data_IF_253490782745
#
_entry.id   IF_253490782745
#
_cell.length_a   1.000
_cell.length_b   1.000
_cell.length_c   1.000
_cell.angle_alpha   90.00
_cell.angle_beta   90.00
_cell.angle_gamma   90.00
#
_symmetry.space_group_name_H-M   'P 1'
#
loop_
_entity.id
_entity.type
_entity.pdbx_description
1 polymer ?
#
# COMPACT_ATOMS: atom_id res chain seq x y z
N UNK A 1 -8.85 -3.40 1.88
CA UNK A 1 -8.20 -3.21 3.35
C UNK A 1 -6.33 -3.36 2.92
N UNK A 2 -6.18 -3.51 3.96
CA UNK A 2 -4.35 -2.86 3.80
C UNK A 2 -4.19 -4.19 5.03
N UNK A 3 -2.49 -4.86 5.37
CA UNK A 3 -2.04 -5.00 6.03
C UNK A 3 -0.76 -4.54 6.59
N UNK A 4 -0.74 -3.97 7.46
CA UNK A 4 1.21 -3.70 8.18
C UNK A 4 2.07 -4.27 8.63
N UNK A 5 3.32 -3.85 8.61
CA UNK A 5 4.09 -4.57 9.29
C UNK A 5 4.51 -6.01 8.58
N UNK A 6 4.46 -6.26 7.49
CA UNK A 6 4.41 -7.88 6.84
C UNK A 6 5.85 -7.91 6.55
N UNK A 7 6.93 -6.95 6.15
CA UNK A 7 7.97 -7.38 5.96
C UNK A 7 9.09 -6.60 7.17
N UNK A 8 10.11 -7.47 6.86
CA UNK A 8 11.36 -7.28 8.10
C UNK A 8 11.60 -5.84 8.24
N UNK A 9 12.11 -5.40 6.73
CA UNK A 9 12.06 -3.68 6.17
C UNK A 9 11.04 -3.12 6.87
N UNK A 10 10.12 -3.12 6.82
CA UNK A 10 8.93 -2.22 7.57
C UNK A 10 8.58 -2.30 8.61
N UNK A 11 9.03 -3.40 9.81
CA UNK A 11 9.21 -3.69 10.85
C UNK A 11 10.40 -1.92 11.56
N UNK A 12 11.37 -2.57 10.60
CA UNK A 12 12.83 -1.38 11.04
C UNK A 12 12.38 -0.28 10.90
N UNK A 13 11.44 0.38 9.33
CA UNK A 13 11.14 1.64 9.32
C UNK A 13 10.53 2.09 10.33
N UNK A 14 9.27 1.55 10.49
CA UNK A 14 8.73 2.07 11.72
C UNK A 14 8.88 2.13 13.01
N UNK A 15 9.73 1.38 13.58
CA UNK A 15 10.80 1.65 14.61
C UNK A 15 11.65 2.54 14.66
N UNK A 16 12.06 3.20 13.82
CA UNK A 16 12.91 4.07 13.27
C UNK A 16 12.24 5.50 13.45
N UNK A 17 10.75 5.84 12.50
CA UNK A 17 10.05 6.62 12.58
C UNK A 17 8.82 7.01 13.73
N UNK A 18 8.54 5.99 14.87
CA UNK A 18 7.85 6.02 15.82
C UNK A 18 8.08 6.44 17.05
N UNK A 19 7.80 7.29 17.73
CA UNK A 19 7.71 7.54 18.89
C UNK A 19 7.41 6.15 19.87
N UNK A 20 6.73 5.35 19.07
CA UNK A 20 6.71 4.04 20.05
C UNK A 20 7.04 2.72 19.42
N UNK A 21 8.76 2.34 19.37
CA UNK A 21 8.77 1.42 18.38
C UNK A 21 8.27 0.07 18.74
N UNK A 22 8.12 -0.17 20.20
CA UNK A 22 7.94 -1.37 20.51
C UNK A 22 6.69 -2.02 20.15
N UNK A 23 5.37 -0.77 19.63
CA UNK A 23 4.20 -1.39 19.13
C UNK A 23 4.56 -2.55 17.84
N UNK A 24 5.33 -1.83 17.03
CA UNK A 24 6.08 -2.52 15.92
C UNK A 24 6.20 -3.99 15.59
N UNK A 25 7.67 -3.61 16.50
CA UNK A 25 8.10 -5.19 17.22
C UNK A 25 7.36 -6.09 17.52
N UNK A 26 6.54 -5.92 18.34
CA UNK A 26 5.07 -6.73 19.09
C UNK A 26 4.15 -7.21 17.58
N UNK A 27 3.65 -6.57 16.77
CA UNK A 27 2.72 -6.79 15.71
C UNK A 27 3.53 -7.52 14.59
N UNK A 28 4.98 -7.46 14.03
CA UNK A 28 5.51 -8.23 13.77
C UNK A 28 6.05 -9.75 13.66
N UNK A 29 5.83 -9.44 15.36
CA UNK A 29 5.87 -11.32 15.64
C UNK A 29 4.66 -11.88 16.27
N UNK A 30 3.35 -11.14 16.34
CA UNK A 30 2.22 -11.64 17.13
C UNK A 30 1.77 -12.51 16.28
N UNK A 31 0.86 -13.58 16.64
CA UNK A 31 -0.07 -14.14 15.83
C UNK A 31 -1.14 -13.53 15.05
N UNK A 32 -1.67 -12.63 15.54
CA UNK A 32 -2.59 -12.03 14.83
C UNK A 32 -2.02 -10.57 13.56
N UNK A 33 -2.18 -10.86 12.54
CA UNK A 33 -1.79 -9.58 11.91
C UNK A 33 -2.10 -8.31 12.08
N UNK A 34 -1.36 -7.02 11.24
CA UNK A 34 -2.47 -6.00 11.34
C UNK A 34 -3.04 -6.21 10.32
N UNK A 35 -4.13 -5.44 10.34
CA UNK A 35 -5.17 -5.59 9.19
C UNK A 35 -6.22 -4.47 9.16
N UNK A 36 -6.15 -3.22 8.22
CA UNK A 36 -7.04 -2.05 8.84
C UNK A 36 -7.79 -1.48 7.58
N UNK A 37 -8.65 -1.29 7.38
CA UNK A 37 -9.28 -0.31 6.17
C UNK A 37 -8.85 0.49 5.72
N UNK A 38 -8.31 0.12 4.49
CA UNK A 38 -7.79 1.49 3.83
C UNK A 38 -8.78 2.14 2.57
N UNK A 39 -9.77 1.70 2.05
CA UNK A 39 -10.83 2.12 1.02
C UNK A 39 -11.56 1.75 0.66
N UNK A 40 -12.99 2.06 0.53
CA UNK A 40 -14.33 1.55 -0.25
C UNK A 40 -13.51 1.85 -1.60
N UNK A 41 -14.90 1.20 -2.96
CA UNK A 41 -14.43 1.26 -4.45
C UNK A 41 -14.46 2.50 -4.81
N UNK A 42 -15.41 3.89 -3.98
CA UNK A 42 -15.47 5.24 -4.61
C UNK A 42 -14.06 5.90 -4.04
N UNK A 43 -13.53 5.20 -3.24
CA UNK A 43 -12.39 6.37 -3.54
C UNK A 43 -11.12 5.36 -3.99
N UNK A 44 -10.98 4.47 -4.29
CA UNK A 44 -9.72 4.00 -5.37
C UNK A 44 -9.45 4.88 -6.50
N UNK A 45 -8.42 4.94 -6.36
CA UNK A 45 -7.83 5.39 -7.55
C UNK A 45 -7.71 4.49 -8.92
N UNK A 46 -7.75 4.62 -10.23
CA UNK A 46 -7.16 3.91 -11.49
C UNK A 46 -6.50 4.11 -11.67
N UNK A 47 -5.33 3.73 -12.88
CA UNK A 47 -4.42 3.77 -13.42
C UNK A 47 -4.95 5.17 -14.26
N UNK A 48 -3.82 6.11 -14.04
CA UNK A 48 -3.83 7.50 -14.71
C UNK A 48 -4.65 8.63 -13.60
N UNK A 49 -5.58 8.06 -12.86
CA UNK A 49 -6.60 8.97 -11.87
C UNK A 49 -5.23 9.17 -10.84
N UNK A 50 -5.25 10.46 -10.68
CA UNK A 50 -4.85 11.37 -9.64
C UNK A 50 -4.84 10.88 -8.26
N UNK A 51 -3.52 10.07 -7.48
CA UNK A 51 -3.27 10.33 -6.21
C UNK A 51 -3.06 11.40 -5.59
N UNK A 52 -3.77 11.62 -3.91
CA UNK A 52 -3.34 12.46 -3.61
C UNK A 52 -2.38 12.33 -2.39
N UNK A 53 -1.78 13.73 -1.56
CA UNK A 53 -1.32 13.67 -0.72
C UNK A 53 -1.74 14.64 0.28
N UNK A 54 -1.41 14.53 1.49
CA UNK A 54 -2.78 15.37 2.60
C UNK A 54 -1.91 16.87 2.88
N UNK A 55 -3.06 18.32 2.24
CA UNK A 55 -2.54 19.46 2.75
C UNK A 55 -1.62 19.92 4.17
N UNK A 56 -2.17 18.79 5.05
CA UNK A 56 -1.86 19.18 6.08
C UNK A 56 -0.70 17.97 6.93
N UNK A 57 -0.28 17.36 6.15
CA UNK A 57 1.37 16.39 6.14
C UNK A 57 2.34 17.06 5.77
N UNK A 58 3.25 16.58 6.14
CA UNK A 58 5.37 17.67 6.14
C UNK A 58 5.77 16.43 5.48
N UNK A 59 5.27 14.40 5.70
CA UNK A 59 6.08 13.58 4.74
C UNK A 59 5.13 12.44 4.97
N UNK A 60 4.83 12.79 3.36
CA UNK A 60 4.18 11.63 2.28
C UNK A 60 4.54 10.57 1.46
N UNK A 61 4.81 9.11 1.51
CA UNK A 61 5.30 8.44 0.90
C UNK A 61 4.13 7.52 0.14
N UNK A 62 4.91 6.62 -0.71
CA UNK A 62 4.23 5.85 -1.87
C UNK A 62 4.06 4.59 -1.21
N UNK A 63 3.40 3.45 -0.92
CA UNK A 63 3.91 1.83 -0.78
C UNK A 63 3.27 1.25 -1.68
N UNK A 64 4.48 0.37 -2.49
CA UNK A 64 4.24 -0.14 -3.70
C UNK A 64 3.50 -1.52 -2.93
N UNK A 65 2.59 -1.87 -3.64
CA UNK A 65 2.25 -3.15 -2.84
C UNK A 65 1.67 -4.27 -3.77
N UNK A 66 2.18 -5.43 -3.43
CA UNK A 66 0.98 -6.90 -4.05
C UNK A 66 -0.36 -6.70 -3.57
N UNK A 67 -1.82 -6.85 -4.41
CA UNK A 67 -2.95 -6.50 -3.77
C UNK A 67 -3.70 -7.41 -4.32
N UNK A 68 -4.17 -8.29 -3.03
CA UNK A 68 -5.24 -9.51 -3.39
C UNK A 68 -6.43 -9.09 -3.64
N UNK A 69 -6.79 -9.76 -4.57
CA UNK A 69 -8.33 -10.05 -5.28
C UNK A 69 -9.12 -11.54 -4.35
N UNK A 70 -9.82 -11.34 -3.68
CA UNK A 70 -10.51 -12.44 -2.58
C UNK A 70 -12.48 -12.16 -3.50
N UNK A 71 -12.86 -12.80 -3.47
CA UNK A 71 -14.08 -13.74 -3.59
C UNK A 71 -15.01 -13.40 -2.78
N UNK A 72 -16.26 -13.26 -2.50
CA UNK A 72 -17.61 -13.76 -1.27
C UNK A 72 -17.02 -14.75 -0.58
N UNK A 73 -16.39 -16.11 -0.91
CA UNK A 73 -15.85 -17.59 -0.48
C UNK A 73 -14.57 -17.21 0.54
N UNK A 74 -13.96 -16.20 0.50
CA UNK A 74 -12.77 -15.88 0.91
C UNK A 74 -11.27 -17.01 0.42
N UNK A 75 -11.89 -17.14 -1.40
CA UNK A 75 -11.03 -17.52 -2.39
C UNK A 75 -10.07 -16.46 -2.81
N UNK A 76 -8.57 -16.31 -2.99
CA UNK A 76 -8.06 -15.44 -4.04
C UNK A 76 -8.41 -15.68 -5.19
N UNK A 77 -8.99 -14.51 -6.10
CA UNK A 77 -9.09 -14.68 -7.13
C UNK A 77 -8.01 -14.53 -8.18
N UNK A 78 -7.35 -13.43 -7.45
CA UNK A 78 -6.63 -12.97 -8.57
C UNK A 78 -5.41 -11.72 -7.81
N UNK A 79 -4.14 -10.91 -8.60
CA UNK A 79 -3.86 -10.10 -7.83
C UNK A 79 -3.90 -8.83 -9.15
N UNK A 80 -3.44 -7.68 -8.18
CA UNK A 80 -3.05 -6.85 -8.76
C UNK A 80 -2.23 -5.87 -7.77
N UNK A 81 -1.99 -4.48 -8.73
CA UNK A 81 -0.55 -3.72 -7.76
C UNK A 81 -1.46 -2.92 -6.87
N UNK A 82 -0.97 -2.48 -5.70
CA UNK A 82 -1.54 -1.37 -4.97
C UNK A 82 -0.86 -0.37 -4.47
N UNK A 83 -1.39 0.68 -4.42
CA UNK A 83 -0.47 1.58 -3.57
C UNK A 83 -1.10 2.76 -2.32
N UNK A 84 -0.31 2.22 -1.32
CA UNK A 84 -1.39 2.91 0.01
C UNK A 84 -0.36 3.94 0.30
N UNK A 85 -0.97 5.08 -0.03
CA UNK A 85 -0.21 6.30 -0.51
C UNK A 85 -0.91 6.50 1.49
N UNK A 86 0.73 6.90 1.92
CA UNK A 86 1.38 7.37 3.53
C UNK A 86 1.38 8.45 3.84
N UNK A 87 0.63 9.15 5.13
CA UNK A 87 0.66 10.38 5.63
C UNK A 87 2.12 10.02 6.89
N UNK A 88 3.03 10.07 6.82
CA UNK A 88 4.65 9.20 7.29
C UNK A 88 4.39 10.26 9.01
N UNK A 89 3.90 11.68 8.41
CA UNK A 89 4.16 12.67 9.86
C UNK A 89 3.09 12.45 10.43
N UNK A 90 1.49 12.02 10.24
CA UNK A 90 0.70 11.70 11.22
C UNK A 90 0.83 10.14 11.55
N UNK A 91 1.18 9.36 11.24
CA UNK A 91 1.47 7.90 11.36
C UNK A 91 2.39 7.40 12.33
N UNK A 92 3.77 8.74 12.30
CA UNK A 92 4.63 8.66 13.33
C UNK A 92 4.45 9.63 14.68
N UNK A 93 3.54 10.59 14.46
CA UNK A 93 3.27 11.32 15.62
C UNK A 93 2.08 10.30 16.38
N UNK A 94 1.20 9.09 16.88
CA UNK A 94 0.78 8.24 17.60
C UNK A 94 0.15 7.30 16.22
N UNK A 95 0.35 5.89 16.83
CA UNK A 95 -0.19 4.77 16.47
C UNK A 95 -2.08 5.42 16.48
N UNK A 96 -2.62 5.43 16.79
CA UNK A 96 -4.17 5.35 17.09
C UNK A 96 -4.59 6.67 15.78
N UNK A 97 -3.50 7.48 14.89
CA UNK A 97 -3.94 8.31 14.09
C UNK A 97 -3.64 7.27 12.95
N UNK A 98 -3.41 6.05 12.69
CA UNK A 98 -3.38 5.38 11.41
C UNK A 98 -4.85 5.75 10.78
N UNK A 99 -5.71 5.73 10.64
CA UNK A 99 -6.90 6.13 10.44
C UNK A 99 -6.65 7.41 9.51
N UNK A 100 -6.26 8.63 10.06
CA UNK A 100 -6.20 9.95 9.31
C UNK A 100 -4.77 9.61 8.76
N UNK A 101 -4.02 8.82 8.68
CA UNK A 101 -2.77 8.84 8.42
C UNK A 101 -2.98 7.97 6.86
N UNK A 102 -4.07 7.35 6.32
CA UNK A 102 -4.05 6.00 5.78
C UNK A 102 -5.38 6.23 4.92
N UNK A 103 -6.36 6.80 5.59
CA UNK A 103 -7.73 6.76 5.05
C UNK A 103 -8.09 8.13 4.38
N UNK A 104 -7.73 8.56 3.68
CA UNK A 104 -7.83 10.18 3.07
C UNK A 104 -7.92 10.04 1.26
N UNK A 105 -8.83 11.15 0.69
CA UNK A 105 -8.97 11.08 -0.07
C UNK A 105 -8.02 11.24 -1.16
N UNK A 106 -8.11 9.94 -2.25
CA UNK A 106 -6.76 9.23 -3.34
C UNK A 106 -5.95 9.13 -2.03
N UNK A 107 -5.63 8.55 -0.99
CA UNK A 107 -4.86 7.84 -0.81
C UNK A 107 -4.79 6.56 -0.98
N UNK A 108 -5.49 5.89 -1.82
CA UNK A 108 -5.36 4.54 -2.59
C UNK A 108 -4.84 4.49 -3.94
N UNK A 109 -4.80 3.56 -4.68
CA UNK A 109 -4.49 3.47 -5.81
C UNK A 109 -4.54 2.21 -6.34
N UNK A 110 -5.29 1.26 -7.37
CA UNK A 110 -5.40 -0.02 -7.43
C UNK A 110 -5.48 -0.13 -8.95
N UNK A 111 -5.05 -0.96 -9.66
CA UNK A 111 -4.59 -1.54 -11.02
C UNK A 111 -3.20 -1.96 -11.79
N UNK A 112 -3.07 -2.24 -13.37
CA UNK A 112 -3.67 -1.83 -14.00
C UNK A 112 -5.03 -2.45 -13.74
N UNK A 113 -5.03 -3.78 -13.87
CA UNK A 113 -6.02 -4.83 -14.06
C UNK A 113 -5.81 -6.13 -12.90
N UNK A 114 -6.63 -6.43 -12.63
CA UNK A 114 -6.55 -8.16 -12.25
C UNK A 114 -6.30 -9.30 -12.72
N UNK A 115 -4.72 -9.86 -12.75
CA UNK A 115 -4.38 -10.61 -12.97
C UNK A 115 -5.11 -12.36 -12.13
N UNK A 116 -5.62 -13.22 -13.15
CA UNK A 116 -5.89 -14.10 -12.28
C UNK A 116 -5.27 -14.93 -11.83
N UNK A 117 -5.90 -15.75 -10.76
CA UNK A 117 -4.34 -16.31 -9.72
C UNK A 117 -3.79 -17.88 -10.23
N UNK A 118 -4.41 -18.26 -11.23
CA UNK A 118 -3.75 -18.95 -11.87
C UNK A 118 -2.59 -18.80 -12.99
N UNK A 119 -2.41 -17.61 -13.42
CA UNK A 119 -1.32 -17.29 -14.34
C UNK A 119 -0.46 -16.43 -13.48
N UNK A 120 -0.17 -16.32 -11.92
CA UNK A 120 0.58 -16.44 -11.15
C UNK A 120 1.21 -17.77 -10.83
N UNK A 121 2.69 -18.20 -11.00
CA UNK A 121 3.03 -19.26 -10.71
C UNK A 121 3.65 -19.32 -9.51
N UNK A 122 3.63 -17.99 -7.97
CA UNK A 122 4.59 -17.87 -7.48
C UNK A 122 4.01 -16.57 -6.67
N UNK A 123 2.79 -15.96 -5.93
CA UNK A 123 3.33 -14.70 -6.32
C UNK A 123 3.98 -13.94 -4.53
N UNK A 124 4.67 -15.26 -4.18
CA UNK A 124 6.09 -14.71 -3.25
C UNK A 124 7.09 -14.78 -3.68
N UNK A 125 7.39 -15.04 -5.36
CA UNK A 125 8.70 -14.15 -5.98
C UNK A 125 8.56 -13.36 -7.24
N UNK A 126 7.70 -12.20 -6.79
CA UNK A 126 7.56 -11.17 -7.55
C UNK A 126 8.29 -10.12 -7.59
N UNK A 127 9.18 -9.57 -8.20
CA UNK A 127 9.75 -8.45 -8.30
C UNK A 127 9.15 -7.14 -8.19
N UNK A 128 9.12 -6.25 -7.35
CA UNK A 128 8.25 -4.59 -7.29
C UNK A 128 9.23 -3.61 -7.73
N UNK A 129 8.99 -2.73 -8.79
CA UNK A 129 9.58 -1.48 -8.97
C UNK A 129 8.65 -0.11 -8.66
N UNK A 130 9.41 0.42 -8.38
CA UNK A 130 9.13 1.85 -8.01
C UNK A 130 9.80 2.77 -8.42
N UNK A 131 9.00 3.98 -9.17
CA UNK A 131 10.18 5.35 -9.86
C UNK A 131 8.92 6.27 -9.17
N UNK A 132 9.47 7.30 -9.14
CA UNK A 132 8.96 8.72 -9.13
C UNK A 132 9.17 9.53 -9.43
N UNK A 133 8.57 10.08 -11.09
CA UNK A 133 9.21 11.43 -11.25
C UNK A 133 8.90 12.80 -10.65
N UNK A 134 9.73 13.80 -11.09
CA UNK A 134 9.21 15.12 -10.70
C UNK A 134 9.72 15.64 -11.36
N UNK A 135 8.71 16.93 -12.37
CA UNK A 135 9.44 17.75 -13.62
C UNK A 135 9.87 17.02 -14.60
N UNK A 136 9.45 15.51 -14.88
CA UNK A 136 10.08 15.08 -15.96
C UNK A 136 11.37 14.17 -16.26
N UNK A 137 11.92 14.44 -14.70
CA UNK A 137 13.16 13.27 -13.97
C UNK A 137 12.56 12.32 -13.16
N UNK A 138 13.35 11.80 -13.07
CA UNK A 138 13.34 10.52 -12.15
C UNK A 138 14.26 11.12 -10.61
N UNK A 139 13.27 11.32 -9.69
CA UNK A 139 13.29 11.86 -8.53
C UNK A 139 13.91 10.76 -7.44
N UNK A 140 13.54 9.38 -7.68
CA UNK A 140 13.60 8.42 -6.63
C UNK A 140 13.26 7.23 -7.39
N UNK A 141 14.06 5.89 -7.57
CA UNK A 141 13.50 4.90 -7.83
C UNK A 141 14.25 3.94 -6.70
N UNK A 142 13.33 2.58 -7.18
CA UNK A 142 14.04 1.07 -6.03
C UNK A 142 13.63 0.62 -6.06
N UNK A 143 13.82 -1.20 -5.60
CA UNK A 143 13.36 -2.18 -5.87
C UNK A 143 13.65 -3.10 -4.93
N UNK A 144 12.49 -4.04 -4.69
CA UNK A 144 11.93 -4.98 -3.65
C UNK A 144 11.41 -6.31 -4.18
N UNK A 145 11.22 -7.15 -3.27
CA UNK A 145 10.42 -8.71 -3.71
C UNK A 145 9.19 -8.97 -2.91
N UNK A 146 8.50 -9.66 -3.56
CA UNK A 146 7.37 -9.75 -2.74
C UNK A 146 7.99 -11.25 -1.76
N UNK A 147 9.04 -12.35 -2.22
CA UNK A 147 9.82 -12.88 -1.43
C UNK A 147 10.37 -12.33 0.13
N UNK A 148 10.08 -11.53 0.45
CA UNK A 148 10.51 -10.89 1.83
C UNK A 148 8.87 -10.94 2.98
N UNK A 149 8.17 -11.43 2.02
CA UNK A 149 6.46 -11.55 2.84
C UNK A 149 6.60 -12.21 3.80
N UNK A 150 6.79 -12.03 5.41
CA UNK A 150 6.00 -12.81 6.15
C UNK A 150 5.46 -13.72 6.53
N UNK A 151 4.20 -12.87 5.84
CA UNK A 151 2.82 -13.43 6.48
C UNK A 151 2.60 -13.46 5.03
N UNK A 152 1.93 -15.01 5.11
CA UNK A 152 0.95 -15.95 4.03
C UNK A 152 -0.49 -15.14 3.56
N UNK A 153 -0.31 -14.99 2.08
CA UNK A 153 -1.68 -14.16 1.55
C UNK A 153 -2.74 -14.87 2.22
N UNK A 154 -2.97 -16.28 2.01
CA UNK A 154 -3.89 -17.40 2.87
C UNK A 154 -4.54 -16.52 4.42
N UNK A 155 -3.18 -16.61 4.77
CA UNK A 155 -3.37 -16.26 6.53
C UNK A 155 -4.12 -14.54 6.88
N UNK A 156 -3.82 -13.46 5.85
CA UNK A 156 -4.29 -12.49 5.81
C UNK A 156 -5.90 -12.56 5.71
N UNK A 157 -5.79 -13.13 4.15
CA UNK A 157 -7.45 -13.41 3.89
C UNK A 157 -8.48 -14.28 4.98
N UNK A 158 -7.83 -14.83 6.09
CA UNK A 158 -8.62 -15.72 7.08
C UNK A 158 -8.98 -15.02 8.15
N UNK A 159 -7.77 -14.22 8.21
CA UNK A 159 -7.88 -12.86 9.39
C UNK A 159 -8.85 -12.02 8.88
N UNK A 160 -9.39 -11.80 7.60
CA UNK A 160 -9.91 -11.09 7.06
C UNK A 160 -11.37 -11.04 7.21
N UNK A 161 -11.48 -12.36 6.60
CA UNK A 161 -13.26 -13.04 6.82
C UNK A 161 -13.61 -13.62 7.96
N UNK A 162 -12.75 -13.57 9.12
CA UNK A 162 -12.78 -14.83 10.47
C UNK A 162 -14.47 -13.78 10.99
N UNK A 163 -14.17 -12.74 11.46
CA UNK A 163 -15.47 -12.40 11.77
C UNK A 163 -16.34 -11.40 10.79
N UNK A 164 -16.11 -10.87 9.50
CA UNK A 164 -16.68 -10.73 8.85
C UNK A 164 -17.26 -10.98 7.20
N UNK A 165 -18.36 -10.52 6.61
CA UNK A 165 -18.44 -10.84 5.34
C UNK A 165 -18.49 -10.16 4.43
N UNK A 166 -17.98 -10.49 3.42
CA UNK A 166 -17.71 -9.32 2.13
C UNK A 166 -18.37 -10.12 0.87
N UNK A 167 -19.59 -10.02 0.55
CA UNK A 167 -20.50 -10.50 -0.18
C UNK A 167 -19.83 -9.97 -1.73
N UNK A 168 -19.06 -9.12 -1.69
CA UNK A 168 -18.98 -8.52 -2.95
C UNK A 168 -17.58 -9.00 -3.22
N UNK A 169 -16.97 -9.48 -2.31
CA UNK A 169 -15.56 -9.74 -2.04
C UNK A 169 -14.62 -8.63 -1.73
N UNK A 170 -13.05 -8.83 -1.43
CA UNK A 170 -12.17 -7.64 -1.08
C UNK A 170 -11.10 -7.72 -1.77
N UNK A 171 -10.34 -6.68 -1.53
CA UNK A 171 -9.01 -6.22 -2.12
C UNK A 171 -8.40 -6.19 -0.67
N UNK A 172 -6.87 -7.13 -0.70
CA UNK A 172 -6.30 -6.64 0.62
C UNK A 172 -4.70 -6.67 0.00
N UNK A 173 -4.34 -5.05 -0.20
CA UNK A 173 -3.09 -4.75 0.19
C UNK A 173 -2.37 -5.29 1.61
N UNK A 174 -0.90 -6.04 0.35
CA UNK A 174 0.05 -6.88 1.35
C UNK A 174 0.65 -6.46 2.30
N UNK A 175 1.40 -5.25 2.19
CA UNK A 175 2.44 -4.38 2.77
C UNK A 175 3.86 -4.33 1.74
N UNK A 176 4.02 -3.36 2.26
CA UNK A 176 5.28 -2.59 1.62
C UNK A 176 7.05 -3.18 2.23
N UNK A 177 8.02 -3.51 1.33
CA UNK A 177 9.05 -3.50 1.74
C UNK A 177 9.87 -2.13 1.13
N UNK A 178 9.09 -1.08 0.15
CA UNK A 178 9.80 -0.47 -0.43
C UNK A 178 9.45 1.21 -0.20
N UNK A 179 10.36 1.83 -0.01
CA UNK A 179 9.71 3.33 0.45
C UNK A 179 10.90 4.44 0.31
N UNK A 180 10.30 5.50 -0.10
CA UNK A 180 11.89 6.83 0.18
C UNK A 180 12.07 6.99 1.06
N UNK A 181 13.66 6.76 1.44
CA UNK A 181 13.85 7.53 3.21
C UNK A 181 14.12 8.68 3.21
N UNK A 182 13.83 9.52 4.53
CA UNK A 182 13.39 10.73 5.07
C UNK A 182 14.71 11.53 4.30
N UNK A 183 14.95 12.34 3.86
CA UNK A 183 13.73 13.53 3.86
C UNK A 183 13.30 13.60 2.51
N UNK A 184 13.07 12.75 1.70
CA UNK A 184 12.10 12.72 0.63
C UNK A 184 10.39 12.74 0.59
N UNK A 185 9.90 13.26 0.41
CA UNK A 185 8.62 13.51 0.58
C UNK A 185 8.13 13.69 -1.10
N UNK A 186 6.22 13.41 -1.00
CA UNK A 186 5.99 13.09 -2.62
C UNK A 186 5.32 15.00 -2.12
N UNK A 187 5.18 14.86 -3.53
CA UNK A 187 4.85 16.89 -3.76
C UNK A 187 3.85 16.82 -5.17
N UNK A 188 2.81 17.79 -5.29
CA UNK A 188 1.58 17.82 -6.18
C UNK A 188 2.71 18.16 -7.25
N UNK A 189 2.21 17.41 -8.41
CA UNK A 189 3.33 17.45 -9.66
C UNK A 189 3.80 16.01 -9.81
N UNK A 190 4.35 15.16 -8.92
CA UNK A 190 5.48 13.81 -8.91
C UNK A 190 4.19 13.02 -10.00
N UNK A 191 4.76 12.30 -10.78
CA UNK A 191 4.36 10.72 -10.96
C UNK A 191 5.20 9.48 -10.22
N UNK A 192 4.09 8.71 -9.38
CA UNK A 192 4.15 7.58 -9.58
C UNK A 192 4.47 6.39 -9.86
N UNK A 193 4.94 5.54 -10.77
CA UNK A 193 5.16 4.44 -11.75
C UNK A 193 5.48 3.36 -10.69
N UNK A 194 4.35 2.09 -10.66
CA UNK A 194 4.78 1.18 -9.47
C UNK A 194 4.33 -0.06 -10.73
N UNK A 195 5.60 -0.94 -11.03
CA UNK A 195 5.48 -1.86 -11.92
C UNK A 195 5.66 -3.59 -11.23
N UNK A 196 4.64 -4.51 -11.05
CA UNK A 196 5.01 -5.75 -10.15
C UNK A 196 5.08 -6.43 -11.81
N UNK A 197 6.07 -7.83 -11.46
CA UNK A 197 6.70 -9.05 -12.85
C UNK A 197 4.75 -9.73 -13.09
N UNK A 198 4.33 -9.39 -14.27
CA UNK A 198 3.23 -10.18 -14.49
C UNK A 198 2.07 -9.66 -14.41
N UNK A 199 2.01 -7.98 -13.46
CA UNK A 199 0.38 -7.34 -12.86
C UNK A 199 0.77 -6.03 -14.07
N UNK A 200 1.66 -5.90 -14.23
CA UNK A 200 1.81 -4.52 -15.14
C UNK A 200 2.47 -3.57 -14.78
N UNK A 201 1.75 -2.12 -15.08
CA UNK A 201 1.92 -0.93 -14.60
C UNK A 201 0.75 0.00 -14.14
N UNK A 202 1.00 0.04 -13.09
CA UNK A 202 0.34 1.64 -12.40
C UNK A 202 0.75 2.86 -12.06
N UNK A 203 0.41 3.47 -12.91
CA UNK A 203 0.88 5.08 -12.96
C UNK A 203 0.18 6.06 -12.55
N UNK A 204 0.27 6.97 -11.63
CA UNK A 204 -0.65 7.68 -10.98
C UNK A 204 -0.01 9.30 -10.49
N UNK A 205 -0.56 10.64 -11.19
CA UNK A 205 -0.08 11.08 -10.98
C UNK A 205 -0.59 12.07 -9.18
N UNK A 206 0.23 12.64 -9.18
CA UNK A 206 -0.08 13.10 -7.58
C UNK A 206 -0.38 15.13 -7.61
N UNK A 207 -1.33 14.58 -6.79
CA UNK A 207 -1.62 16.31 -6.24
C UNK A 207 -1.81 16.46 -4.23
N UNK A 208 -1.25 17.41 -4.73
CA UNK A 208 -1.59 18.31 -2.63
C UNK A 208 -3.14 18.74 -2.73
N UNK A 209 -3.69 17.68 -1.33
CA UNK A 209 -5.29 18.14 -1.03
C UNK A 209 -6.00 17.73 -1.67
N UNK A 210 -7.36 17.43 -0.37
CA UNK A 210 -8.84 16.63 -1.31
C UNK A 210 -8.64 17.94 -2.59
N UNK A 211 -8.65 19.11 -2.47
CA UNK A 211 -9.42 20.42 -3.76
C UNK A 211 -8.72 19.99 -5.13
N UNK A 212 -7.84 19.34 -4.88
CA UNK A 212 -6.73 19.28 -6.22
C UNK A 212 -7.57 17.88 -7.05
N UNK A 213 -8.00 17.34 -6.13
CA UNK A 213 -8.55 15.82 -6.71
C UNK A 213 -9.65 16.14 -7.74
N UNK A 214 -10.55 17.48 -7.23
CA UNK A 214 -11.61 17.77 -7.83
C UNK A 214 -11.57 18.94 -8.86
N UNK A 215 -10.72 19.29 -8.98
CA UNK A 215 -9.99 20.27 -9.82
C UNK A 215 -9.75 19.66 -11.72
#
# INVERSE_FOLDING_TARGET
>A
WAAGVTYKRSEEARMEESGTPDVYSKVYVAERPEIFFKANARRVVGPEGRIAVRADSTWDVPEPELAVVVNAHAEIVGYTIGNDVSSRSIEGENPLYLPQAKVYAGACALGPGITPAWEVADPYDLTIRMAIERGGVVAWQGETSTSGLKRRLEELVEYLYREDDFPDGAVISTGTALVPDNPFTLEGGDVVTIAIGRLGTLRTPVVRGKAALRA
#
